data_IF_333076496886
#
_entry.id   IF_333076496886
#
_cell.length_a   1.000
_cell.length_b   1.000
_cell.length_c   1.000
_cell.angle_alpha   90.00
_cell.angle_beta   90.00
_cell.angle_gamma   90.00
#
_symmetry.space_group_name_H-M   'P 1'
#
loop_
_entity.id
_entity.type
_entity.pdbx_description
1 polymer ?
#
# COMPACT_ATOMS: atom_id res chain seq x y z
N UNK A 1 -11.06 13.98 -0.34
CA UNK A 1 -10.76 12.47 -0.70
C UNK A 1 -11.36 12.47 0.89
N UNK A 2 -12.13 11.78 1.29
CA UNK A 2 -12.91 10.82 2.41
C UNK A 2 -12.15 9.38 3.00
N UNK A 3 -10.55 9.70 3.21
CA UNK A 3 -10.11 8.15 3.33
C UNK A 3 -10.78 7.87 4.44
N UNK A 4 -11.92 6.83 4.41
CA UNK A 4 -11.73 5.81 5.11
C UNK A 4 -11.21 4.41 5.08
N UNK A 5 -10.12 4.34 5.31
CA UNK A 5 -9.30 2.73 5.55
C UNK A 5 -10.11 2.15 6.20
N UNK A 6 -11.11 1.36 5.67
CA UNK A 6 -11.29 0.28 6.59
C UNK A 6 -10.02 -0.36 7.07
N UNK A 7 -9.97 -0.50 8.22
CA UNK A 7 -8.58 -1.23 8.37
C UNK A 7 -7.97 -2.32 8.10
N UNK A 8 -6.89 -2.59 7.96
CA UNK A 8 -6.48 -3.95 7.34
C UNK A 8 -5.20 -4.46 8.81
N UNK A 9 -4.84 -5.60 9.49
CA UNK A 9 -3.18 -5.79 9.75
C UNK A 9 -2.53 -6.30 8.59
N UNK A 10 -1.33 -5.58 8.77
CA UNK A 10 -0.28 -6.21 7.82
C UNK A 10 0.96 -6.68 8.79
N UNK A 11 1.29 -7.82 8.95
CA UNK A 11 2.36 -8.52 9.49
C UNK A 11 3.76 -8.91 8.31
N UNK A 12 4.50 -8.49 8.75
CA UNK A 12 6.07 -8.29 8.14
C UNK A 12 6.53 -9.91 8.11
N UNK A 13 6.87 -10.36 6.47
CA UNK A 13 7.33 -11.94 6.06
C UNK A 13 8.73 -11.69 5.91
N UNK A 14 9.65 -12.86 5.23
CA UNK A 14 10.72 -12.63 4.94
C UNK A 14 10.78 -11.73 3.35
N UNK A 15 9.65 -11.91 2.66
CA UNK A 15 9.37 -11.75 1.20
C UNK A 15 8.80 -10.22 1.18
N UNK A 16 7.90 -9.88 1.94
CA UNK A 16 6.72 -8.75 1.87
C UNK A 16 6.28 -8.45 3.55
N UNK A 17 4.82 -8.68 3.04
CA UNK A 17 3.58 -8.42 3.80
C UNK A 17 2.61 -9.48 3.71
N UNK A 18 2.16 -10.18 4.82
CA UNK A 18 0.94 -10.58 4.78
C UNK A 18 -0.13 -9.78 5.24
N UNK A 19 -1.29 -9.47 4.58
CA UNK A 19 -2.41 -8.57 4.75
C UNK A 19 -3.52 -9.34 4.96
N UNK A 20 -4.32 -8.98 5.91
CA UNK A 20 -5.45 -9.52 6.19
C UNK A 20 -6.93 -7.92 6.64
N UNK A 21 -7.66 -8.03 5.46
CA UNK A 21 -8.67 -6.60 5.75
C UNK A 21 -9.61 -6.93 6.81
N UNK A 22 -10.21 -5.85 7.32
CA UNK A 22 -10.84 -6.17 8.62
C UNK A 22 -12.65 -6.50 7.52
N UNK A 23 -12.62 -5.91 6.52
CA UNK A 23 -13.95 -5.39 5.84
C UNK A 23 -14.14 -6.90 5.26
N UNK A 24 -13.42 -7.81 5.06
CA UNK A 24 -13.29 -9.17 4.11
C UNK A 24 -12.62 -9.91 4.85
N UNK A 25 -12.82 -11.30 4.83
CA UNK A 25 -12.32 -12.41 4.97
C UNK A 25 -11.32 -12.89 3.74
N UNK A 26 -10.53 -11.58 3.08
CA UNK A 26 -9.60 -11.42 2.16
C UNK A 26 -8.57 -11.47 2.95
N UNK A 27 -7.25 -12.46 1.89
CA UNK A 27 -6.22 -12.18 2.83
C UNK A 27 -5.49 -12.56 2.15
N UNK A 28 -4.06 -11.51 1.31
CA UNK A 28 -3.18 -11.47 0.38
C UNK A 28 -2.19 -10.87 0.50
N UNK A 29 -0.90 -11.98 -0.04
CA UNK A 29 0.35 -11.62 0.09
C UNK A 29 0.83 -9.96 -0.92
N UNK A 30 1.62 -9.32 0.33
CA UNK A 30 2.23 -8.33 -0.65
C UNK A 30 3.80 -8.74 -0.59
N UNK A 31 4.51 -8.70 -1.60
CA UNK A 31 5.86 -8.83 -1.81
C UNK A 31 6.48 -7.43 -1.51
N UNK A 32 7.73 -7.13 -1.58
CA UNK A 32 8.55 -5.99 -1.65
C UNK A 32 8.64 -5.75 -3.25
N UNK A 33 8.72 -6.66 -3.78
CA UNK A 33 8.46 -6.65 -5.49
C UNK A 33 7.12 -5.88 -6.12
N UNK A 34 6.18 -6.36 -5.45
CA UNK A 34 4.88 -5.33 -5.69
C UNK A 34 4.94 -3.83 -5.40
N UNK A 35 5.54 -3.82 -4.18
CA UNK A 35 5.48 -2.74 -3.85
C UNK A 35 6.31 -1.61 -4.52
N UNK A 36 7.71 -2.17 -5.62
CA UNK A 36 8.23 -1.60 -6.45
C UNK A 36 8.27 -0.98 -7.74
N UNK A 37 7.15 -2.01 -8.11
CA UNK A 37 6.00 -2.07 -9.46
C UNK A 37 5.43 -1.37 -9.11
N UNK A 38 4.49 -1.10 -8.10
CA UNK A 38 3.66 -0.52 -7.87
C UNK A 38 4.19 0.80 -7.63
N UNK A 39 5.36 1.64 -7.34
CA UNK A 39 5.80 2.75 -7.08
C UNK A 39 6.25 3.50 -8.00
N UNK A 40 7.38 2.61 -8.94
CA UNK A 40 7.66 2.89 -10.42
C UNK A 40 6.04 3.52 -11.03
N UNK A 41 5.23 2.54 -11.62
CA UNK A 41 4.17 2.80 -12.28
C UNK A 41 3.47 4.12 -11.41
N UNK A 42 2.92 4.55 -10.18
CA UNK A 42 2.49 5.42 -9.63
C UNK A 42 3.03 6.67 -9.63
N UNK A 43 4.52 6.74 -9.31
CA UNK A 43 5.32 7.70 -10.00
C UNK A 43 5.45 8.38 -11.45
N UNK A 44 5.50 7.20 -12.61
CA UNK A 44 5.00 7.64 -13.82
C UNK A 44 3.54 8.35 -14.25
N UNK A 45 2.78 7.60 -14.12
CA UNK A 45 1.29 7.89 -14.15
C UNK A 45 0.75 9.49 -13.36
N UNK A 46 1.76 9.64 -11.93
CA UNK A 46 1.15 10.93 -11.56
C UNK A 46 2.00 12.34 -12.51
N UNK A 47 3.35 11.22 -12.93
CA UNK A 47 4.15 12.69 -14.11
C UNK A 47 3.33 12.86 -15.16
N UNK A 48 2.94 11.71 -15.79
CA UNK A 48 1.95 11.98 -16.93
C UNK A 48 0.55 12.84 -16.60
N UNK A 49 0.33 13.11 -15.19
CA UNK A 49 -0.64 13.74 -15.03
C UNK A 49 -2.20 13.08 -14.89
N UNK A 50 -2.04 11.97 -14.90
CA UNK A 50 -3.12 10.85 -14.76
C UNK A 50 -3.87 10.63 -13.57
N UNK A 51 -5.56 10.78 -13.83
CA UNK A 51 -6.33 10.49 -12.81
C UNK A 51 -6.04 8.98 -12.40
N UNK A 52 -5.45 9.16 -10.90
CA UNK A 52 -5.29 7.78 -9.94
C UNK A 52 -6.33 7.38 -9.13
N UNK A 53 -7.35 6.45 -10.04
CA UNK A 53 -7.75 5.39 -9.33
C UNK A 53 -7.15 4.51 -9.09
N UNK A 54 -7.35 4.15 -7.79
CA UNK A 54 -5.99 2.97 -7.16
C UNK A 54 -7.19 1.94 -6.64
N UNK A 55 -6.86 0.59 -7.15
CA UNK A 55 -7.72 -0.15 -6.96
C UNK A 55 -7.36 -0.75 -5.14
N UNK A 56 -8.47 -1.61 -4.22
CA UNK A 56 -8.21 -1.60 -3.07
C UNK A 56 -6.72 -1.96 -2.21
N UNK A 57 -6.55 -2.86 -2.91
CA UNK A 57 -5.08 -3.83 -2.76
C UNK A 57 -3.93 -2.68 -3.41
N UNK A 58 -4.15 -1.64 -4.09
CA UNK A 58 -2.83 -0.48 -4.69
C UNK A 58 -3.42 0.43 -3.34
N UNK A 59 -4.48 0.82 -2.90
CA UNK A 59 -4.46 1.56 -1.45
C UNK A 59 -3.78 1.02 -0.74
N UNK A 60 -3.58 -0.42 -0.46
CA UNK A 60 -3.07 -1.02 0.93
C UNK A 60 -1.54 -1.14 0.66
N UNK A 61 -1.31 -1.33 -0.73
CA UNK A 61 0.40 -0.88 -0.94
C UNK A 61 0.58 -0.06 -1.01
N UNK A 62 -0.11 0.99 -1.47
CA UNK A 62 0.53 2.79 -0.95
C UNK A 62 0.19 2.97 0.21
N UNK A 63 -0.60 2.57 1.25
CA UNK A 63 -0.51 2.71 2.72
C UNK A 63 0.95 2.24 3.41
N UNK A 64 1.21 0.74 3.10
CA UNK A 64 2.76 0.13 3.32
C UNK A 64 3.55 1.30 2.80
N UNK A 65 3.34 1.45 1.67
CA UNK A 65 4.90 2.00 1.00
C UNK A 65 5.27 3.52 1.81
N UNK A 66 3.91 4.12 2.07
CA UNK A 66 4.16 5.48 3.03
C UNK A 66 4.41 4.87 4.49
N UNK A 67 4.61 3.84 4.82
CA UNK A 67 4.84 3.16 6.09
C UNK A 67 6.12 2.91 5.79
N UNK A 68 6.84 2.73 5.12
CA UNK A 68 7.91 1.79 4.51
C UNK A 68 9.06 2.72 4.68
N UNK A 69 8.80 4.06 3.90
CA UNK A 69 9.57 5.18 4.01
C UNK A 69 9.43 6.83 4.62
N UNK A 70 8.28 6.02 5.50
CA UNK A 70 8.80 7.01 6.60
C UNK A 70 9.00 6.62 7.86
N UNK A 71 10.65 6.68 8.60
CA UNK A 71 11.46 6.34 9.10
C UNK A 71 10.57 6.46 10.63
N UNK A 72 10.30 5.63 12.07
CA UNK A 72 10.33 5.56 12.87
C UNK A 72 9.83 7.33 13.48
N UNK A 73 11.01 7.97 13.31
CA UNK A 73 11.08 9.31 13.88
C UNK A 73 10.22 10.30 13.40
N UNK A 74 8.82 10.12 12.70
CA UNK A 74 7.72 10.94 12.34
C UNK A 74 6.75 10.16 13.26
N UNK A 75 6.47 11.76 14.22
CA UNK A 75 5.57 11.62 15.23
C UNK A 75 4.54 11.98 14.44
N UNK A 76 3.20 11.05 14.20
CA UNK A 76 1.90 11.01 14.14
C UNK A 76 1.65 12.27 14.81
#
# INVERSE_FOLDING_TARGET
>A
MNRQLNGFTATQTQEGFHVISHDSTKEFEITLNDINVFASKYAQDTMEGKNLELSEKEEIIFSLWEMVLIPDNTKH
#
